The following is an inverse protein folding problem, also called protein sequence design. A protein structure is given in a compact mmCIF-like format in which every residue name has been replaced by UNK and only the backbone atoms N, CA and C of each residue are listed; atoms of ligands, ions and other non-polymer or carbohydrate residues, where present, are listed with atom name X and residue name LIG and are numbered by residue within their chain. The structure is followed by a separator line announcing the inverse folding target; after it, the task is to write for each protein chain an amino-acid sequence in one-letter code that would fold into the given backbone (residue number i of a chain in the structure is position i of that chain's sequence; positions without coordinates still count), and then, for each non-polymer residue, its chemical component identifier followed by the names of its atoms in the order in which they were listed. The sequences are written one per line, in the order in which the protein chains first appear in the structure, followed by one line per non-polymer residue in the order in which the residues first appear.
data_IF_070039218687
#
_entry.id   IF_070039218687
#
_cell.length_a   1.000
_cell.length_b   1.000
_cell.length_c   1.000
_cell.angle_alpha   90.00
_cell.angle_beta   90.00
_cell.angle_gamma   90.00
#
_symmetry.space_group_name_H-M   'P 1'
#
loop_
_entity.id
_entity.type
_entity.pdbx_description
1 polymer ?
#
# COMPACT_ATOMS: atom_id res chain seq x y z
N UNK A 1 -10.63 -2.57 3.48
CA UNK A 1 -10.27 -2.03 2.21
C UNK A 1 -8.89 -1.27 2.42
N UNK A 2 -8.46 -0.91 3.27
CA UNK A 2 -7.25 -0.59 2.93
C UNK A 2 -6.17 -1.50 3.29
N UNK A 3 -6.38 -2.19 4.27
CA UNK A 3 -4.99 -3.68 4.45
C UNK A 3 -5.41 -4.59 3.28
N UNK A 4 -6.02 -4.86 2.52
CA UNK A 4 -6.42 -5.47 1.19
C UNK A 4 -5.79 -5.30 0.40
N UNK A 5 -5.87 -3.62 0.08
CA UNK A 5 -4.90 -2.74 -0.87
C UNK A 5 -3.41 -2.95 -0.59
N UNK A 6 -3.10 -2.62 0.91
CA UNK A 6 -1.73 -2.70 1.07
C UNK A 6 -1.40 -4.11 0.95
N UNK A 7 -2.06 -5.45 1.02
CA UNK A 7 -1.87 -6.76 0.96
C UNK A 7 -1.00 -7.08 -0.87
N UNK A 8 -2.28 -6.39 -1.35
CA UNK A 8 -1.98 -6.84 -3.35
C UNK A 8 -0.91 -5.99 -3.59
N UNK A 9 -0.37 -4.77 -3.23
CA UNK A 9 0.64 -4.05 -3.48
C UNK A 9 1.97 -4.72 -2.74
N UNK A 10 1.50 -4.90 -1.72
CA UNK A 10 3.29 -5.56 -1.41
C UNK A 10 3.39 -7.13 -1.94
N UNK A 11 2.49 -8.29 -2.25
CA UNK A 11 2.54 -9.02 -2.86
C UNK A 11 2.37 -9.22 -4.46
N UNK A 12 1.64 -8.39 -5.21
CA UNK A 12 1.57 -8.28 -6.40
C UNK A 12 3.12 -8.66 -7.68
N UNK A 13 3.97 -8.09 -7.60
CA UNK A 13 5.25 -8.54 -7.83
C UNK A 13 6.03 -9.83 -7.90
N UNK A 14 5.61 -10.12 -6.17
CA UNK A 14 6.22 -11.66 -6.21
C UNK A 14 5.33 -12.60 -6.54
N UNK A 15 4.29 -12.61 -6.50
CA UNK A 15 3.06 -13.70 -7.37
C UNK A 15 3.39 -13.40 -8.77
N UNK A 16 3.67 -12.81 -9.25
CA UNK A 16 3.41 -12.58 -10.85
C UNK A 16 4.73 -12.86 -11.56
N UNK A 17 5.73 -12.90 -10.30
CA UNK A 17 7.07 -13.58 -10.78
C UNK A 17 7.00 -15.03 -10.76
N UNK A 18 6.80 -15.08 -9.70
CA UNK A 18 5.97 -16.45 -9.75
C UNK A 18 5.08 -17.24 -11.11
N UNK A 19 4.18 -16.80 -11.70
CA UNK A 19 3.45 -16.87 -12.59
C UNK A 19 2.55 -17.66 -11.23
N UNK A 20 1.83 -16.81 -10.19
CA UNK A 20 1.27 -17.74 -9.15
C UNK A 20 -0.36 -16.70 -9.28
N UNK A 21 -1.80 -16.84 -9.27
CA UNK A 21 -2.52 -15.88 -9.25
C UNK A 21 -2.65 -15.90 -7.80
N UNK A 22 -3.08 -14.16 -7.51
CA UNK A 22 -3.09 -13.52 -6.21
C UNK A 22 -4.50 -12.86 -6.32
N UNK A 23 -5.29 -12.80 -5.55
CA UNK A 23 -6.72 -12.26 -5.29
C UNK A 23 -7.02 -12.26 -3.59
N UNK A 24 -7.82 -10.89 -3.72
CA UNK A 24 -8.24 -10.64 -2.24
C UNK A 24 -9.73 -10.19 -2.32
N UNK A 25 -10.89 -10.96 -1.74
CA UNK A 25 -11.79 -11.05 -2.09
C UNK A 25 -12.82 -10.26 -0.88
N UNK A 26 -14.06 -10.06 -0.79
CA UNK A 26 -14.61 -9.39 0.23
C UNK A 26 -16.36 -10.74 -0.16
N UNK A 27 -16.64 -11.30 1.01
CA UNK A 27 -17.62 -11.81 0.59
C UNK A 27 -18.67 -11.05 1.96
N UNK A 28 -19.83 -11.35 1.66
CA UNK A 28 -21.21 -10.62 2.43
C UNK A 28 -21.00 -9.26 2.82
N UNK A 29 -19.71 -8.26 2.50
CA UNK A 29 -19.61 -7.31 2.62
C UNK A 29 -20.36 -6.42 2.73
N UNK A 30 -21.52 -5.50 3.03
CA UNK A 30 -22.02 -4.14 2.53
C UNK A 30 -21.02 -3.42 3.37
N UNK A 31 -21.34 -1.94 3.57
CA UNK A 31 -20.57 -0.73 3.99
C UNK A 31 -20.29 -0.90 5.63
N UNK A 32 -19.18 -1.56 6.27
CA UNK A 32 -18.81 -1.28 7.74
C UNK A 32 -17.76 -0.89 8.10
N UNK A 33 -17.59 0.08 8.93
CA UNK A 33 -16.46 0.23 9.44
C UNK A 33 -16.27 -0.89 11.17
N UNK A 34 -14.90 -0.96 11.25
CA UNK A 34 -14.76 -1.84 12.72
C UNK A 34 -13.68 -1.40 13.37
N UNK A 35 -13.43 -1.16 14.59
CA UNK A 35 -12.26 -0.73 15.24
C UNK A 35 -11.15 -2.33 15.47
N UNK A 36 -10.46 -1.74 14.72
CA UNK A 36 -9.06 -3.22 15.04
C UNK A 36 -7.63 -2.12 14.58
N UNK A 37 -6.87 -2.89 15.77
CA UNK A 37 -4.94 -2.60 15.83
C UNK A 37 -4.81 -3.22 14.14
N UNK A 38 -4.82 -2.20 13.18
CA UNK A 38 -4.42 -2.54 11.98
C UNK A 38 -3.27 -2.62 11.65
N UNK A 39 -2.28 -2.61 12.25
CA UNK A 39 -0.38 -2.71 12.24
C UNK A 39 -1.01 -3.96 12.76
N UNK A 40 -0.76 -4.83 13.66
CA UNK A 40 -1.59 -6.11 14.44
C UNK A 40 -2.46 -7.08 13.15
N UNK A 41 -2.97 -6.59 12.64
CA UNK A 41 -4.03 -7.04 11.82
C UNK A 41 -3.15 -6.94 10.09
N UNK A 42 -2.46 -6.71 9.87
CA UNK A 42 -1.90 -6.11 8.82
C UNK A 42 0.05 -7.06 8.89
N UNK A 43 0.22 -7.26 10.30
CA UNK A 43 1.20 -8.40 10.76
C UNK A 43 0.72 -9.81 10.42
N UNK A 44 -0.57 -9.78 10.82
CA UNK A 44 -1.07 -11.36 10.78
C UNK A 44 -1.01 -12.13 9.38
N UNK A 45 -1.64 -10.92 8.84
CA UNK A 45 -1.95 -11.22 7.08
C UNK A 45 -0.71 -11.01 6.04
N UNK A 46 0.25 -10.18 6.79
CA UNK A 46 1.20 -10.48 5.79
C UNK A 46 2.37 -11.52 5.89
N UNK A 47 2.23 -12.25 7.45
CA UNK A 47 3.39 -12.85 7.06
C UNK A 47 2.37 -14.87 6.75
N UNK A 48 1.05 -14.60 7.24
CA UNK A 48 0.10 -15.71 6.06
C UNK A 48 0.17 -15.48 4.77
N UNK A 49 0.47 -14.48 4.32
CA UNK A 49 0.34 -14.54 2.65
C UNK A 49 2.00 -14.96 2.56
N UNK A 50 2.77 -14.64 3.36
CA UNK A 50 4.28 -14.45 2.70
C UNK A 50 4.45 -16.05 3.00
N UNK A 51 3.82 -16.86 3.81
CA UNK A 51 4.11 -18.03 3.83
C UNK A 51 3.62 -18.81 2.61
N UNK A 52 2.47 -18.30 2.34
CA UNK A 52 1.26 -18.94 1.11
C UNK A 52 2.11 -18.87 0.20
N UNK A 53 3.01 -17.72 -0.53
CA UNK A 53 3.96 -17.07 -1.44
C UNK A 53 5.27 -18.02 -1.34
N UNK A 54 5.21 -18.26 -0.13
CA UNK A 54 6.62 -18.83 -0.64
C UNK A 54 6.71 -20.54 -0.51
N UNK A 55 5.51 -21.15 -0.22
CA UNK A 55 5.01 -22.71 -0.15
C UNK A 55 4.73 -22.90 -1.55
N UNK A 56 4.02 -21.95 -2.24
CA UNK A 56 3.60 -22.18 -3.75
C UNK A 56 4.19 -21.72 -4.81
N UNK A 57 3.94 -22.98 -5.23
CA UNK A 57 5.74 -22.37 -6.68
C UNK A 57 4.63 -22.23 -7.79
N UNK A 58 3.27 -22.97 -7.64
CA UNK A 58 2.28 -22.67 -9.00
C UNK A 58 0.75 -22.67 -8.51
N UNK A 59 -0.35 -21.77 -8.92
CA UNK A 59 -1.64 -22.37 -9.15
C UNK A 59 -2.02 -20.82 -8.66
N UNK A 60 -2.70 -20.84 -7.29
CA UNK A 60 -3.50 -19.67 -6.36
C UNK A 60 -3.29 -19.62 -5.26
N UNK A 61 -3.45 -18.46 -4.49
CA UNK A 61 -3.44 -17.81 -3.13
C UNK A 61 -4.71 -16.67 -3.11
N UNK A 62 -5.60 -17.16 -2.40
CA UNK A 62 -6.80 -16.23 -2.12
C UNK A 62 -7.00 -15.71 -0.77
N UNK A 63 -7.39 -14.25 -0.83
CA UNK A 63 -7.50 -13.88 0.59
C UNK A 63 -8.84 -13.30 0.72
N UNK A 64 -9.79 -14.32 1.55
CA UNK A 64 -11.07 -13.74 1.47
C UNK A 64 -11.25 -13.19 2.83
N UNK A 65 -12.09 -11.75 2.89
CA UNK A 65 -12.36 -11.65 3.73
C UNK A 65 -13.92 -11.99 4.38
N UNK A 66 -14.23 -12.76 5.11
CA UNK A 66 -16.15 -13.17 5.05
C UNK A 66 -16.88 -12.39 6.51
N UNK A 67 -18.11 -11.90 6.12
CA UNK A 67 -19.11 -11.38 7.10
C UNK A 67 -19.75 -12.93 7.55
N UNK A 68 -19.17 -12.64 9.35
CA UNK A 68 -20.25 -14.34 9.47
C UNK A 68 -21.32 -13.63 10.24
N UNK A 69 -21.45 -13.01 11.26
CA UNK A 69 -22.43 -12.93 12.81
C UNK A 69 -22.92 -11.11 12.55
N UNK A 70 -23.21 -10.68 12.69
CA UNK A 70 -23.29 -9.17 13.04
C UNK A 70 -24.54 -8.87 14.04
N UNK A 71 -24.26 -8.64 15.71
CA UNK A 71 -24.51 -8.08 16.50
C UNK A 71 -24.71 -6.45 16.80
N UNK A 72 -25.04 -5.64 17.48
CA UNK A 72 -25.58 -4.30 17.58
C UNK A 72 -24.13 -3.94 17.75
N UNK A 73 -23.23 -4.79 18.62
CA UNK A 73 -22.01 -3.44 18.40
C UNK A 73 -20.53 -3.96 18.43
N UNK A 74 -20.81 -5.38 17.65
CA UNK A 74 -19.61 -6.33 17.46
C UNK A 74 -20.15 -6.91 15.90
N UNK A 75 -18.75 -7.36 15.02
CA UNK A 75 -18.57 -7.55 13.82
C UNK A 75 -18.03 -8.88 14.24
N UNK A 76 -18.64 -10.24 13.24
CA UNK A 76 -17.54 -11.70 13.56
C UNK A 76 -17.25 -11.47 11.90
N UNK A 77 -16.20 -11.90 11.96
CA UNK A 77 -15.58 -12.02 10.60
C UNK A 77 -14.74 -13.40 10.42
N UNK A 78 -14.72 -13.88 9.07
CA UNK A 78 -13.56 -15.18 8.92
C UNK A 78 -12.38 -14.55 8.24
N UNK A 79 -11.25 -14.19 7.82
CA UNK A 79 -10.20 -14.32 7.21
C UNK A 79 -9.96 -15.22 6.93
N UNK A 80 -9.78 -15.91 5.68
CA UNK A 80 -9.60 -17.10 4.92
C UNK A 80 -8.09 -16.79 3.98
N UNK A 81 -7.01 -17.53 4.55
CA UNK A 81 -5.81 -17.47 3.24
C UNK A 81 -5.98 -18.54 2.70
N UNK A 82 -5.93 -18.81 1.75
CA UNK A 82 -5.73 -20.23 1.04
C UNK A 82 -4.72 -20.12 0.06
N UNK A 83 -4.32 -21.10 -0.22
CA UNK A 83 -3.10 -21.47 -0.92
C UNK A 83 -3.53 -22.71 -1.80
N UNK A 84 -2.50 -23.27 -2.73
CA UNK A 84 -2.32 -24.43 -3.67
C UNK A 84 -1.46 -24.88 -3.32
N UNK A 85 -0.19 -24.53 -2.30
CA UNK A 85 1.23 -25.00 -2.27
C UNK A 85 0.97 -26.66 -2.19
N UNK A 86 2.48 -26.81 -1.27
CA UNK A 86 2.38 -27.80 -0.78
C UNK A 86 2.17 -29.10 0.04
N UNK A 87 1.19 -28.26 0.47
CA UNK A 87 0.44 -28.53 1.93
C UNK A 87 1.38 -28.85 3.24
N UNK A 88 0.61 -29.15 4.47
CA UNK A 88 1.05 -29.36 5.52
C UNK A 88 1.41 -30.74 6.04
N UNK A 89 2.14 -31.75 6.55
CA UNK A 89 1.94 -32.86 7.41
C UNK A 89 1.26 -32.56 8.38
N UNK A 90 0.42 -33.53 8.81
CA UNK A 90 -0.40 -33.46 10.01
C UNK A 90 0.29 -33.66 11.17
N UNK A 91 1.03 -34.49 11.28
CA UNK A 91 2.47 -34.50 12.39
C UNK A 91 2.79 -33.17 13.06
N UNK A 92 3.14 -32.18 11.67
CA UNK A 92 3.53 -30.76 11.93
C UNK A 92 2.22 -30.00 12.37
N UNK A 93 1.11 -30.03 12.12
CA UNK A 93 0.00 -28.97 12.19
C UNK A 93 -0.42 -28.91 13.75
N UNK A 94 -0.28 -30.08 14.30
CA UNK A 94 -0.25 -30.08 15.95
C UNK A 94 1.30 -29.12 16.65
N UNK A 95 2.09 -29.04 15.88
CA UNK A 95 3.41 -28.07 16.18
C UNK A 95 3.39 -26.70 15.38
N UNK A 96 2.85 -26.28 14.60
CA UNK A 96 2.62 -25.29 14.00
C UNK A 96 3.02 -24.16 14.67
N UNK A 97 2.39 -23.45 15.97
CA UNK A 97 2.58 -22.63 16.34
C UNK A 97 3.58 -22.64 17.57
N UNK A 98 3.81 -23.94 17.70
CA UNK A 98 5.19 -23.98 18.89
C UNK A 98 6.49 -22.87 18.07
N UNK A 99 6.96 -21.71 19.19
CA UNK A 99 8.37 -21.41 18.81
C UNK A 99 9.53 -22.48 18.24
N UNK A 100 10.13 -21.68 16.85
CA UNK A 100 11.62 -22.72 16.04
C UNK A 100 11.08 -23.94 16.02
N UNK A 101 9.87 -24.09 15.68
CA UNK A 101 9.57 -25.37 14.94
C UNK A 101 9.22 -25.18 13.48
N UNK A 102 10.02 -26.34 12.80
CA UNK A 102 10.03 -26.30 11.47
C UNK A 102 10.01 -27.71 10.73
N UNK A 103 8.99 -28.11 9.97
CA UNK A 103 8.58 -29.30 9.55
C UNK A 103 9.57 -29.87 8.92
N UNK A 104 10.84 -29.62 8.45
CA UNK A 104 11.78 -30.47 7.94
C UNK A 104 13.09 -29.63 7.68
N UNK A 105 14.78 -30.01 8.01
CA UNK A 105 15.61 -29.46 7.55
C UNK A 105 15.83 -28.79 6.04
N UNK A 106 15.09 -29.66 5.27
CA UNK A 106 15.39 -29.91 3.60
C UNK A 106 14.47 -28.44 3.36
N UNK A 107 13.81 -28.24 3.98
CA UNK A 107 12.26 -27.30 3.82
C UNK A 107 13.58 -25.69 4.23
N UNK A 108 13.79 -25.80 5.35
CA UNK A 108 14.41 -24.28 5.59
C UNK A 108 16.20 -24.34 5.30
N UNK A 109 16.26 -25.14 4.56
CA UNK A 109 17.82 -25.03 3.54
C UNK A 109 17.59 -24.06 1.95
N UNK A 110 16.08 -24.83 1.78
CA UNK A 110 15.16 -24.41 0.60
C UNK A 110 14.55 -22.57 0.81
N UNK A 111 14.07 -23.05 1.89
CA UNK A 111 12.95 -21.88 1.89
C UNK A 111 13.39 -20.66 3.41
N UNK A 112 14.34 -21.28 3.99
CA UNK A 112 14.39 -20.51 4.94
C UNK A 112 13.88 -20.00 6.41
N UNK A 113 13.87 -19.55 7.23
CA UNK A 113 12.57 -18.70 7.74
C UNK A 113 13.13 -18.77 9.04
N UNK A 114 12.62 -18.49 10.47
CA UNK A 114 13.22 -18.66 12.32
C UNK A 114 12.17 -19.33 12.65
N UNK A 115 11.08 -19.54 12.12
CA UNK A 115 10.10 -21.14 12.68
C UNK A 115 9.31 -19.78 14.07
N UNK A 116 9.39 -18.73 14.06
CA UNK A 116 8.49 -17.44 14.52
C UNK A 116 7.69 -16.85 14.67
N UNK A 117 6.94 -16.97 12.78
CA UNK A 117 6.51 -16.19 12.16
C UNK A 117 4.92 -16.99 12.80
N UNK A 118 4.54 -17.95 12.78
CA UNK A 118 3.14 -18.42 13.30
C UNK A 118 3.14 -18.79 14.59
N UNK A 119 4.29 -19.08 15.36
CA UNK A 119 3.78 -18.53 16.85
C UNK A 119 3.52 -17.02 17.18
N UNK A 120 3.67 -16.16 16.36
CA UNK A 120 3.77 -14.96 16.70
C UNK A 120 2.51 -14.39 16.19
N UNK A 121 2.26 -15.47 15.12
CA UNK A 121 0.87 -14.73 14.53
C UNK A 121 -0.66 -15.37 15.15
N UNK A 122 -0.35 -16.39 16.13
CA UNK A 122 -1.38 -17.35 16.83
C UNK A 122 -1.38 -16.24 17.99
N UNK A 123 -0.32 -15.95 18.47
CA UNK A 123 -0.32 -14.61 19.79
C UNK A 123 -1.23 -13.37 19.22
N UNK A 124 -0.99 -12.86 18.01
CA UNK A 124 -1.45 -11.65 18.33
C UNK A 124 -2.93 -11.72 17.92
N UNK A 125 -3.44 -13.11 17.23
CA UNK A 125 -5.03 -13.01 17.08
C UNK A 125 -5.21 -13.66 18.27
N UNK A 126 -4.81 -14.07 19.56
CA UNK A 126 -5.30 -14.23 20.40
C UNK A 126 -5.21 -12.78 21.71
N UNK A 127 -4.82 -12.29 21.17
CA UNK A 127 -4.80 -10.78 21.87
C UNK A 127 -5.57 -9.91 21.09
N UNK A 128 -5.75 -9.82 20.22
CA UNK A 128 -7.21 -9.46 19.29
C UNK A 128 -8.13 -10.24 19.73
N UNK A 129 -8.62 -11.15 20.49
CA UNK A 129 -9.70 -12.08 21.01
C UNK A 129 -10.36 -12.84 19.80
N UNK A 130 -9.08 -13.82 18.96
CA UNK A 130 -9.52 -14.79 17.88
C UNK A 130 -9.07 -15.68 18.09
N UNK A 131 -9.00 -16.24 17.03
CA UNK A 131 -8.80 -17.49 16.96
C UNK A 131 -8.14 -18.23 15.38
N UNK A 132 -7.36 -19.31 15.08
CA UNK A 132 -6.64 -19.29 14.02
C UNK A 132 -6.93 -21.08 13.91
N UNK A 133 -7.56 -21.66 12.85
CA UNK A 133 -7.61 -22.84 12.39
C UNK A 133 -7.43 -23.16 11.01
N UNK A 134 -6.48 -24.00 11.02
CA UNK A 134 -5.82 -24.33 10.20
C UNK A 134 -5.86 -26.07 9.16
N UNK A 135 -6.87 -25.55 7.73
CA UNK A 135 -6.97 -27.00 7.19
C UNK A 135 -5.84 -27.08 6.16
N UNK A 136 -5.29 -28.19 6.14
CA UNK A 136 -4.18 -29.08 5.19
C UNK A 136 -3.88 -30.23 5.02
N UNK A 137 -3.51 -30.38 3.44
CA UNK A 137 -3.35 -31.89 3.22
C UNK A 137 -2.29 -31.84 2.31
N UNK A 138 -1.23 -32.66 2.18
CA UNK A 138 0.20 -32.52 1.74
C UNK A 138 -0.32 -32.97 0.12
N UNK A 139 0.06 -32.07 -0.83
CA UNK A 139 0.05 -31.77 -2.16
C UNK A 139 -1.48 -31.01 -2.25
N UNK A 140 -2.15 -30.78 -1.68
CA UNK A 140 -3.46 -29.95 -2.16
C UNK A 140 -3.87 -28.69 -1.35
N UNK A 141 -2.19 -28.05 -0.66
CA UNK A 141 -2.48 -26.80 -0.41
C UNK A 141 -2.84 -26.78 1.20
N UNK A 142 -3.05 -25.54 1.94
CA UNK A 142 -3.32 -25.41 2.97
C UNK A 142 -4.48 -23.85 3.02
N UNK A 143 -5.74 -24.18 3.84
CA UNK A 143 -6.39 -22.96 4.60
C UNK A 143 -6.04 -22.28 5.92
N UNK A 144 -5.84 -21.31 5.94
CA UNK A 144 -5.30 -20.39 6.77
C UNK A 144 -7.01 -19.45 7.54
N UNK A 145 -7.49 -20.05 8.82
CA UNK A 145 -8.70 -19.26 9.03
C UNK A 145 -8.36 -18.37 10.11
N UNK A 146 -8.57 -17.28 9.87
CA UNK A 146 -8.55 -16.39 11.29
C UNK A 146 -10.02 -15.88 11.19
N UNK A 147 -10.49 -16.53 12.74
CA UNK A 147 -11.73 -15.69 12.99
C UNK A 147 -11.52 -14.52 14.19
N UNK A 148 -12.36 -13.39 13.86
CA UNK A 148 -12.24 -12.38 15.09
C UNK A 148 -13.21 -11.72 14.86
N UNK A 149 -13.77 -11.32 16.36
CA UNK A 149 -14.66 -10.33 16.73
C UNK A 149 -14.60 -9.05 17.14
N UNK A 150 -14.73 -8.16 16.70
CA UNK A 150 -14.67 -6.85 16.22
C UNK A 150 -15.27 -5.93 16.86
N UNK A 151 -15.49 -5.01 17.22
CA UNK A 151 -16.25 -3.56 17.62
C UNK A 151 -16.74 -3.09 16.44
N UNK A 152 -18.06 -2.52 16.01
CA UNK A 152 -18.45 -1.51 15.10
C UNK A 152 -18.15 -0.51 15.51
N UNK A 153 -17.38 0.72 14.79
CA UNK A 153 -17.18 1.83 14.77
C UNK A 153 -18.83 2.41 14.94
N UNK A 154 -19.12 3.41 16.12
CA UNK A 154 -20.19 4.33 16.29
C UNK A 154 -20.26 5.06 15.15
N UNK A 155 -21.34 5.55 14.75
CA UNK A 155 -21.25 7.09 13.86
C UNK A 155 -20.16 8.34 14.05
N UNK A 156 -19.79 8.88 14.87
CA UNK A 156 -18.98 9.78 15.59
C UNK A 156 -17.85 9.30 15.69
N UNK A 157 -17.31 8.01 15.56
CA UNK A 157 -16.07 7.58 15.25
C UNK A 157 -16.03 7.58 13.82
N UNK A 158 -17.00 7.16 13.12
CA UNK A 158 -17.01 7.27 11.46
C UNK A 158 -16.36 8.53 10.89
N UNK A 159 -17.34 9.68 11.45
CA UNK A 159 -17.28 11.19 10.95
C UNK A 159 -15.33 11.57 11.58
N UNK A 160 -15.50 10.89 12.22
CA UNK A 160 -13.76 11.60 12.54
C UNK A 160 -12.51 10.99 11.94
N UNK A 161 -12.73 9.69 11.00
CA UNK A 161 -12.33 8.91 10.11
C UNK A 161 -11.95 10.15 9.21
N UNK A 162 -10.61 10.45 9.20
CA UNK A 162 -10.22 11.54 7.93
C UNK A 162 -10.68 11.07 6.51
N UNK A 163 -11.04 11.91 5.42
CA UNK A 163 -11.94 11.62 4.57
C UNK A 163 -10.70 10.92 3.36
N UNK A 164 -9.70 10.79 3.46
CA UNK A 164 -8.98 10.23 2.62
C UNK A 164 -8.61 8.50 3.24
N UNK A 165 -9.52 8.43 4.32
CA UNK A 165 -9.54 6.87 4.34
C UNK A 165 -10.65 5.65 4.16
N UNK A 166 -11.66 6.53 4.05
CA UNK A 166 -12.92 6.12 3.37
C UNK A 166 -13.08 5.54 2.24
N UNK A 167 -13.15 4.49 1.78
CA UNK A 167 -13.60 3.87 0.31
C UNK A 167 -14.19 4.98 -0.20
N UNK A 168 -14.58 5.42 -1.25
CA UNK A 168 -15.06 6.09 -1.78
C UNK A 168 -16.29 4.69 -2.60
N UNK A 169 -17.57 5.41 -2.57
CA UNK A 169 -18.28 4.66 -3.58
C UNK A 169 -17.40 5.40 -4.82
N UNK A 170 -17.96 4.08 -6.01
CA UNK A 170 -16.94 4.41 -7.20
C UNK A 170 -18.56 5.54 -7.88
N UNK A 171 -18.12 6.81 -7.29
CA UNK A 171 -18.96 7.75 -8.29
C UNK A 171 -17.61 7.80 -9.61
N UNK A 172 -18.42 7.97 -10.75
CA UNK A 172 -17.30 7.96 -11.55
C UNK A 172 -16.75 9.86 -11.73
N UNK A 173 -15.87 9.80 -10.71
CA UNK A 173 -14.94 11.42 -11.00
C UNK A 173 -14.41 11.46 -12.63
N UNK A 174 -14.44 12.09 -12.46
CA UNK A 174 -13.28 12.79 -13.78
C UNK A 174 -11.63 12.25 -13.05
N UNK A 175 -11.17 12.07 -13.38
CA UNK A 175 -9.58 11.07 -12.91
C UNK A 175 -9.27 12.46 -13.55
N UNK A 176 -8.05 13.00 -12.97
CA UNK A 176 -7.20 13.66 -13.25
C UNK A 176 -6.33 13.62 -14.68
N UNK A 177 -6.54 14.46 -16.29
CA UNK A 177 -5.27 13.17 -16.93
C UNK A 177 -4.57 14.15 -16.94
N UNK A 178 -3.46 12.83 -16.91
CA UNK A 178 -1.70 13.88 -17.82
C UNK A 178 -1.70 13.97 -18.88
N UNK A 179 -2.76 14.13 -19.63
CA UNK A 179 -2.74 14.56 -21.38
C UNK A 179 -2.26 15.78 -21.50
N UNK A 180 -1.57 16.45 -21.84
CA UNK A 180 -1.06 17.51 -22.47
C UNK A 180 -0.60 18.35 -20.77
N UNK A 181 -0.04 17.93 -19.95
CA UNK A 181 0.28 18.27 -19.03
C UNK A 181 1.98 18.23 -19.24
N UNK A 182 2.87 19.44 -18.75
CA UNK A 182 4.30 19.65 -18.20
C UNK A 182 4.39 19.03 -16.77
N UNK A 183 5.21 17.58 -16.78
CA UNK A 183 5.61 17.56 -15.64
C UNK A 183 6.82 17.32 -15.56
N UNK A 184 7.50 18.40 -14.35
CA UNK A 184 9.04 18.26 -13.85
C UNK A 184 8.97 17.30 -12.49
N UNK A 185 9.80 15.87 -12.99
CA UNK A 185 9.83 14.83 -12.22
C UNK A 185 11.54 15.38 -11.70
N UNK A 186 11.81 15.08 -10.17
CA UNK A 186 12.85 15.11 -9.47
C UNK A 186 12.74 14.04 -8.64
N UNK A 187 14.20 12.98 -9.81
CA UNK A 187 14.31 11.68 -8.95
C UNK A 187 15.99 11.04 -9.58
N UNK A 188 16.49 10.85 -8.23
CA UNK A 188 18.27 10.65 -8.04
C UNK A 188 18.19 9.21 -9.04
N UNK A 189 17.40 8.43 -8.86
CA UNK A 189 17.86 7.30 -9.68
C UNK A 189 17.26 6.96 -11.21
N UNK A 190 18.15 7.04 -11.88
CA UNK A 190 18.01 7.09 -13.18
C UNK A 190 17.19 5.92 -13.85
N UNK A 191 17.11 4.39 -13.33
CA UNK A 191 16.09 3.92 -13.51
C UNK A 191 14.45 4.32 -13.52
N UNK A 192 15.07 4.44 -12.21
CA UNK A 192 13.22 5.22 -11.71
C UNK A 192 12.77 6.14 -11.89
N UNK A 193 13.65 6.70 -12.72
CA UNK A 193 13.35 8.26 -13.40
C UNK A 193 12.49 7.84 -14.87
N UNK A 194 13.20 6.48 -15.68
CA UNK A 194 12.87 5.97 -16.59
C UNK A 194 11.37 5.29 -16.88
N UNK A 195 11.52 4.83 -15.92
CA UNK A 195 10.13 4.48 -15.81
C UNK A 195 9.07 4.89 -15.54
N UNK A 196 9.19 6.19 -14.34
CA UNK A 196 8.31 7.43 -14.04
C UNK A 196 7.66 8.04 -15.37
N UNK A 197 8.74 8.56 -16.26
CA UNK A 197 8.68 8.76 -17.49
C UNK A 197 7.60 8.30 -18.31
N UNK A 198 8.27 7.19 -18.82
CA UNK A 198 7.62 6.24 -19.79
C UNK A 198 6.00 6.21 -19.39
N UNK A 199 5.74 5.40 -17.88
CA UNK A 199 4.44 5.54 -17.76
C UNK A 199 3.75 7.03 -18.07
N UNK A 200 4.44 8.04 -17.47
CA UNK A 200 3.57 9.53 -17.49
C UNK A 200 3.22 10.07 -19.18
N UNK A 201 4.32 9.36 -20.05
CA UNK A 201 4.54 9.81 -21.27
C UNK A 201 3.44 8.91 -21.90
N UNK A 202 3.32 7.62 -21.84
CA UNK A 202 2.20 7.04 -22.50
C UNK A 202 0.63 7.25 -21.70
N UNK A 203 0.47 8.09 -20.73
CA UNK A 203 -0.68 8.84 -20.65
C UNK A 203 -0.79 10.30 -21.26
N UNK A 204 0.08 10.13 -22.06
CA UNK A 204 0.02 12.06 -22.43
C UNK A 204 0.81 13.38 -22.09
N UNK A 205 1.95 12.90 -21.13
CA UNK A 205 2.36 13.71 -20.49
C UNK A 205 3.72 14.26 -21.14
N UNK A 206 4.22 15.41 -20.70
CA UNK A 206 5.59 15.98 -21.32
C UNK A 206 6.51 15.60 -19.91
N UNK A 207 7.71 15.21 -19.88
CA UNK A 207 8.28 15.20 -18.86
C UNK A 207 9.72 15.70 -19.10
N UNK A 208 10.26 16.83 -17.92
CA UNK A 208 11.49 16.79 -17.80
C UNK A 208 12.09 16.28 -16.52
N UNK A 209 13.18 15.73 -16.61
CA UNK A 209 14.10 15.40 -15.45
C UNK A 209 15.04 16.13 -14.84
N UNK A 210 14.59 16.54 -13.76
CA UNK A 210 15.88 16.85 -12.70
C UNK A 210 16.51 15.21 -11.74
N UNK A 211 17.70 15.57 -11.98
CA UNK A 211 18.77 14.22 -11.28
C UNK A 211 18.72 14.64 -9.38
N UNK A 212 18.21 15.53 -9.49
CA UNK A 212 18.42 16.13 -7.82
C UNK A 212 17.74 17.74 -7.54
N UNK A 213 17.32 17.75 -6.02
CA UNK A 213 16.38 18.75 -5.96
C UNK A 213 17.10 20.24 -6.03
N UNK A 214 18.38 20.18 -6.31
CA UNK A 214 19.11 21.93 -6.63
C UNK A 214 18.56 21.85 -8.08
N UNK A 215 18.82 20.59 -8.88
CA UNK A 215 18.39 20.87 -10.53
C UNK A 215 16.98 21.48 -10.88
N UNK A 216 15.90 20.50 -9.71
CA UNK A 216 14.69 20.98 -9.57
C UNK A 216 13.86 22.47 -9.93
N UNK A 217 14.87 22.72 -8.91
CA UNK A 217 14.70 24.01 -8.32
C UNK A 217 14.97 25.17 -9.59
N UNK A 218 16.43 25.01 -10.13
CA UNK A 218 16.95 25.62 -11.18
C UNK A 218 16.29 25.58 -12.32
N UNK A 219 15.58 24.29 -12.51
CA UNK A 219 14.73 24.15 -13.97
C UNK A 219 13.27 25.08 -13.78
N UNK A 220 12.71 24.96 -12.62
CA UNK A 220 11.20 25.36 -12.36
C UNK A 220 11.97 26.96 -12.25
N UNK A 221 13.06 27.25 -11.59
CA UNK A 221 13.45 29.14 -12.01
C UNK A 221 13.68 29.51 -13.18
N UNK A 222 14.37 28.79 -14.01
CA UNK A 222 14.62 29.25 -15.09
C UNK A 222 13.32 28.95 -16.38
N UNK A 223 12.13 28.15 -16.22
CA UNK A 223 11.71 28.01 -16.77
C UNK A 223 10.71 28.89 -17.16
N UNK A 224 9.78 28.99 -18.28
CA UNK A 224 8.57 30.31 -18.34
C UNK A 224 7.53 30.20 -17.49
N UNK A 225 6.91 31.01 -16.97
CA UNK A 225 5.91 31.24 -15.82
C UNK A 225 4.83 30.26 -16.23
N UNK A 226 3.91 29.41 -15.46
CA UNK A 226 3.02 28.32 -15.73
C UNK A 226 3.57 27.28 -16.73
N UNK A 227 4.86 26.95 -17.15
CA UNK A 227 5.04 25.96 -17.86
C UNK A 227 4.77 24.71 -17.02
N UNK A 228 5.58 24.22 -15.81
CA UNK A 228 4.99 23.40 -15.24
C UNK A 228 3.73 23.10 -14.63
N UNK A 229 2.13 22.61 -14.61
CA UNK A 229 1.28 21.41 -14.45
C UNK A 229 1.70 20.93 -12.55
N UNK A 230 2.46 20.78 -12.88
CA UNK A 230 2.58 19.56 -11.70
C UNK A 230 4.32 19.53 -11.58
N UNK A 231 4.76 19.00 -10.43
CA UNK A 231 6.07 18.75 -9.99
C UNK A 231 6.05 17.25 -8.78
N UNK A 232 6.75 15.95 -9.72
CA UNK A 232 7.02 14.92 -8.87
C UNK A 232 8.21 15.28 -8.43
N UNK A 233 8.24 15.53 -6.83
CA UNK A 233 9.35 15.34 -6.31
C UNK A 233 10.01 13.90 -4.93
N UNK A 234 10.98 13.34 -5.47
CA UNK A 234 11.45 12.70 -4.52
C UNK A 234 12.20 13.08 -3.51
N UNK A 235 11.62 12.42 -2.15
CA UNK A 235 12.02 13.17 -0.97
C UNK A 235 13.32 12.89 -0.49
N UNK A 236 13.93 11.74 -0.35
CA UNK A 236 15.23 11.30 -0.35
C UNK A 236 16.10 11.49 -1.93
N UNK A 237 17.09 12.76 -2.03
CA UNK A 237 17.99 12.94 -2.95
C UNK A 237 19.10 13.69 -2.43
N UNK A 238 20.39 12.98 -3.49
CA UNK A 238 21.90 13.87 -2.88
C UNK A 238 21.70 15.31 -3.78
N UNK A 239 22.50 16.03 -2.72
CA UNK A 239 23.16 17.56 -2.62
C UNK A 239 21.59 18.31 -1.79
N UNK A 240 20.59 18.26 -2.43
CA UNK A 240 19.19 18.80 -1.98
C UNK A 240 18.17 18.03 -1.68
N UNK A 241 17.46 17.55 -0.62
CA UNK A 241 16.90 16.83 -0.36
C UNK A 241 15.13 17.75 -1.02
N UNK A 242 13.82 16.59 -1.63
CA UNK A 242 13.18 17.04 -2.12
C UNK A 242 12.07 17.92 -1.55
N UNK A 243 12.19 18.08 -0.10
CA UNK A 243 11.22 18.68 1.27
C UNK A 243 12.08 20.57 1.03
N UNK A 244 13.44 19.90 1.32
CA UNK A 244 14.13 21.60 1.05
C UNK A 244 13.89 22.25 -0.30
N UNK A 245 14.05 21.66 -1.36
CA UNK A 245 13.46 21.81 -2.99
C UNK A 245 12.04 22.58 -3.25
N UNK A 246 11.28 21.62 -2.61
CA UNK A 246 9.91 22.11 -2.96
C UNK A 246 9.73 23.84 -1.70
N UNK A 247 9.98 23.67 -0.84
CA UNK A 247 10.39 24.92 0.40
C UNK A 247 11.22 25.96 -0.31
N UNK A 248 11.77 25.90 -1.15
CA UNK A 248 12.70 26.78 -2.13
C UNK A 248 12.06 27.24 -3.25
N UNK A 249 11.39 26.46 -4.17
CA UNK A 249 10.42 26.75 -4.86
C UNK A 249 9.29 27.25 -4.49
N UNK A 250 8.70 27.52 -3.17
CA UNK A 250 7.21 27.91 -3.02
C UNK A 250 7.91 29.54 -2.52
N UNK A 251 9.42 29.88 -2.28
CA UNK A 251 10.25 31.33 -1.60
C UNK A 251 10.79 31.90 -3.01
N UNK A 252 10.58 31.10 -4.18
CA UNK A 252 10.68 32.07 -5.53
C UNK A 252 9.69 32.90 -6.05
N UNK A 253 10.34 34.76 -6.20
CA UNK A 253 9.33 35.30 -6.53
C UNK A 253 9.01 35.42 -7.81
N UNK A 254 8.01 34.22 -8.02
CA UNK A 254 6.96 33.89 -9.08
C UNK A 254 6.10 33.83 -8.81
N UNK A 255 4.96 34.39 -10.04
CA UNK A 255 3.28 33.92 -9.88
C UNK A 255 3.07 32.30 -9.23
N UNK A 256 3.71 31.75 -10.10
CA UNK A 256 3.20 30.16 -10.44
C UNK A 256 3.65 29.61 -9.29
N UNK A 257 5.10 30.14 -8.19
CA UNK A 257 5.75 28.98 -7.16
C UNK A 257 4.51 29.14 -5.90
N UNK A 258 3.44 29.63 -6.08
CA UNK A 258 2.66 29.46 -4.75
C UNK A 258 1.62 28.35 -5.02
N UNK A 259 1.60 28.54 -6.47
CA UNK A 259 0.61 27.56 -7.27
C UNK A 259 0.85 26.26 -8.11
N UNK A 260 1.73 26.15 -8.50
CA UNK A 260 1.81 24.55 -9.21
C UNK A 260 2.06 23.58 -8.17
N UNK A 261 1.90 22.58 -8.63
CA UNK A 261 1.12 21.53 -7.42
C UNK A 261 2.40 20.44 -7.14
N UNK A 262 2.86 20.16 -6.29
CA UNK A 262 4.08 19.72 -5.98
C UNK A 262 3.79 18.66 -4.68
N UNK A 263 4.25 17.41 -5.08
CA UNK A 263 4.26 15.98 -4.50
C UNK A 263 5.36 15.50 -4.30
N UNK A 264 5.32 14.90 -3.03
CA UNK A 264 6.32 13.90 -2.62
C UNK A 264 6.45 12.30 -3.38
N UNK A 265 7.49 12.39 -3.66
CA UNK A 265 7.66 10.74 -3.78
C UNK A 265 8.71 10.01 -2.98
N UNK A 266 7.69 9.43 -1.86
CA UNK A 266 9.03 8.59 -0.66
C UNK A 266 8.63 7.09 -0.86
N UNK A 267 9.98 6.30 -0.11
CA UNK A 267 9.89 4.90 0.46
C UNK A 267 8.64 4.87 1.42
N UNK A 268 8.42 5.61 2.31
CA UNK A 268 7.55 5.55 3.40
C UNK A 268 6.12 6.79 3.44
N UNK A 269 5.10 5.68 3.30
CA UNK A 269 3.79 6.55 3.80
C UNK A 269 3.71 6.56 4.87
N UNK A 270 4.49 7.22 6.03
CA UNK A 270 4.11 7.64 7.47
C UNK A 270 3.56 8.92 7.14
N UNK A 271 2.57 8.97 8.44
CA UNK A 271 1.69 10.00 8.35
C UNK A 271 2.21 11.28 8.87
N UNK A 272 3.14 10.77 9.63
CA UNK A 272 4.49 11.65 10.04
C UNK A 272 5.28 12.65 8.84
N UNK A 273 5.43 11.90 7.71
CA UNK A 273 6.17 12.13 6.49
C UNK A 273 5.15 13.30 5.86
N UNK A 274 3.72 12.62 5.72
CA UNK A 274 2.83 13.32 4.97
C UNK A 274 2.99 14.81 5.83
N UNK A 275 2.53 15.03 7.08
CA UNK A 275 3.09 16.50 8.04
C UNK A 275 3.95 17.00 7.71
N UNK A 276 5.46 16.30 7.62
CA UNK A 276 5.92 16.91 7.29
C UNK A 276 6.16 17.22 6.01
N UNK A 277 6.16 16.72 5.06
CA UNK A 277 6.27 16.97 3.32
C UNK A 277 4.81 18.48 3.42
N UNK A 278 3.49 18.36 3.68
CA UNK A 278 2.74 20.07 3.72
C UNK A 278 3.78 20.53 4.45
N UNK A 279 4.42 20.37 5.93
CA UNK A 279 5.01 21.81 6.42
C UNK A 279 6.10 22.70 5.09
N UNK A 280 6.47 21.83 4.45
CA UNK A 280 7.70 22.22 3.06
C UNK A 280 6.95 22.64 2.01
N UNK A 281 5.36 22.90 2.05
CA UNK A 281 4.65 23.73 1.08
C UNK A 281 4.91 22.35 -0.33
N UNK A 282 4.44 21.32 0.29
CA UNK A 282 4.00 19.94 -0.79
C UNK A 282 2.86 19.91 -0.45
N UNK A 283 2.20 19.53 -1.60
CA UNK A 283 0.50 19.97 -2.00
C UNK A 283 -0.08 18.30 -1.47
N UNK A 284 0.76 17.53 -1.76
CA UNK A 284 0.36 16.06 -1.62
C UNK A 284 1.70 15.32 -1.68
N UNK A 285 1.10 13.72 -1.27
CA UNK A 285 2.55 12.84 -0.84
C UNK A 285 2.26 10.93 -1.47
N UNK A 286 2.76 10.37 -1.89
CA UNK A 286 2.98 9.02 -2.32
C UNK A 286 4.00 8.51 -2.18
N UNK A 287 3.64 7.12 -1.87
CA UNK A 287 4.59 5.87 -1.83
C UNK A 287 5.36 5.32 -2.62
N UNK A 288 6.61 5.25 -2.32
CA UNK A 288 7.00 4.59 -3.74
C UNK A 288 6.91 2.83 -3.44
N UNK A 289 6.54 2.06 -4.39
CA UNK A 289 6.25 2.45 -5.90
C UNK A 289 5.26 2.79 -5.91
N UNK A 290 5.19 4.10 -7.08
CA UNK A 290 4.27 4.47 -7.38
C UNK A 290 2.99 4.30 -8.16
N UNK A 291 1.50 4.53 -7.75
CA UNK A 291 0.92 3.89 -8.08
C UNK A 291 -0.39 5.16 -8.80
N UNK A 292 0.19 4.91 -10.32
CA UNK A 292 0.00 6.37 -11.14
C UNK A 292 -1.33 6.28 -11.48
N UNK A 293 -2.34 5.11 -11.10
CA UNK A 293 -3.89 5.76 -11.32
C UNK A 293 -4.28 5.89 -10.00
N UNK A 294 -4.15 5.44 -9.04
CA UNK A 294 -4.51 6.37 -7.52
C UNK A 294 -3.92 7.76 -7.20
N UNK A 295 -2.65 7.87 -8.16
CA UNK A 295 -2.09 9.47 -7.79
C UNK A 295 -3.32 10.39 -8.74
N UNK A 296 -3.61 9.95 -9.88
CA UNK A 296 -4.95 10.45 -10.79
C UNK A 296 -5.73 11.26 -9.84
N UNK A 297 -6.42 10.00 -9.49
CA UNK A 297 -7.50 10.56 -8.68
C UNK A 297 -7.77 11.51 -7.42
N UNK A 298 -6.07 11.37 -6.51
CA UNK A 298 -5.73 12.39 -5.61
C UNK A 298 -5.30 13.27 -5.91
N UNK A 299 -4.95 13.36 -6.95
CA UNK A 299 -4.61 15.19 -7.85
C UNK A 299 -5.56 16.01 -8.28
N UNK A 300 -6.79 14.52 -8.89
CA UNK A 300 -8.00 15.43 -9.26
C UNK A 300 -9.22 16.08 -7.86
N UNK A 301 -9.14 15.20 -6.78
CA UNK A 301 -9.58 15.75 -5.58
C UNK A 301 -8.72 17.13 -5.11
N UNK A 302 -6.93 17.25 -4.99
CA UNK A 302 -7.03 18.22 -4.39
C UNK A 302 -7.09 19.45 -5.95
N UNK A 303 -7.01 18.90 -6.68
CA UNK A 303 -7.41 20.44 -7.36
C UNK A 303 -8.92 21.35 -7.23
N UNK A 304 -9.63 20.33 -7.40
CA UNK A 304 -11.51 21.15 -6.72
C UNK A 304 -11.42 21.04 -5.57
N UNK A 305 -10.51 20.88 -3.88
CA UNK A 305 -10.46 21.60 -3.46
C UNK A 305 -10.13 22.68 -3.08
N UNK A 306 -8.84 23.39 -4.04
CA UNK A 306 -8.32 24.42 -4.21
C UNK A 306 -9.22 25.40 -5.45
N UNK A 307 -10.15 25.02 -5.84
CA UNK A 307 -11.20 25.62 -6.73
C UNK A 307 -11.84 26.13 -5.87
N UNK A 308 -12.37 25.52 -4.71
CA UNK A 308 -13.72 25.92 -3.98
C UNK A 308 -13.16 27.20 -2.58
#
# INVERSE_FOLDING_TARGET
RSIANKLRNMFQETVEAKNVRFSVTFQDFDTYYVIADDIRLCQVLTNLVSNAVKFTAKGEITVTFQKMLQEKERMDFLIKVHDTGIGIEPAFLEKIFLPFEQESRNITKKYGGSGLGMAITDNIVRIMGGTIVINSMPGNGSDFNVFLSLPLATEEQIRQIPVEEMPEEVQESADYTFAGKQILLAEDNEINAEIAVDILEEEGASVDVAGNGKIAVEMFENSPVNHYDLILMDVQMPERNGREAASDIRRLDRADAKTVLIFALSADAYVEDKRLSRSYGMDGHFAKPVDFQKMKTEIGEIIRQKKR
#
